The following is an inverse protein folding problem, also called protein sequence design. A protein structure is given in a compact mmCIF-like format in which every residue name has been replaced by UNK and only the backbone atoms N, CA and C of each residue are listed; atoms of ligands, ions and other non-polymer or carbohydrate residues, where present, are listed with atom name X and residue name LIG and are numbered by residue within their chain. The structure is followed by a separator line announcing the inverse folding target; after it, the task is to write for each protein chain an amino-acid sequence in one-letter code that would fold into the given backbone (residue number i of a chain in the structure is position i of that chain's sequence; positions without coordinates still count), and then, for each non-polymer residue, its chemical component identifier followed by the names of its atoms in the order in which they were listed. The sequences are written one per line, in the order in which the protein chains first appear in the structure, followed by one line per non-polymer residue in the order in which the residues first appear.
data_IF_291240992260
#
_entry.id   IF_291240992260
#
_cell.length_a   1.000
_cell.length_b   1.000
_cell.length_c   1.000
_cell.angle_alpha   90.00
_cell.angle_beta   90.00
_cell.angle_gamma   90.00
#
_symmetry.space_group_name_H-M   'P 1'
#
loop_
_entity.id
_entity.type
_entity.pdbx_description
1 polymer ?
#
# COMPACT_ATOMS: atom_id res chain seq x y z
N UNK A 1 -20.36 24.64 -10.91
CA UNK A 1 -20.09 23.61 -10.14
C UNK A 1 -20.34 23.54 -8.82
N UNK A 2 -20.97 23.06 -8.35
CA UNK A 2 -21.31 22.76 -6.50
C UNK A 2 -20.22 22.26 -5.99
N UNK A 3 -19.94 23.59 -4.85
CA UNK A 3 -18.22 23.29 -4.15
C UNK A 3 -19.40 22.21 -2.86
N UNK A 4 -19.81 21.20 -3.27
CA UNK A 4 -20.29 20.05 -2.59
C UNK A 4 -18.78 19.86 -1.25
N UNK A 5 -19.30 20.06 0.04
CA UNK A 5 -18.20 20.19 0.96
C UNK A 5 -18.32 18.51 1.38
N UNK A 6 -17.29 17.27 0.51
CA UNK A 6 -16.93 16.51 1.03
C UNK A 6 -15.92 16.17 2.32
N UNK A 7 -16.72 15.62 3.09
CA UNK A 7 -15.38 15.56 4.15
C UNK A 7 -14.68 13.96 3.97
N UNK A 8 -13.29 14.08 4.22
CA UNK A 8 -12.46 13.28 4.24
C UNK A 8 -12.66 12.36 5.72
N UNK A 9 -12.85 10.96 5.30
CA UNK A 9 -13.01 10.04 6.54
C UNK A 9 -12.14 9.59 6.79
N UNK A 10 -11.31 9.98 7.87
CA UNK A 10 -10.41 10.23 8.58
C UNK A 10 -9.66 8.87 9.08
N UNK A 11 -10.83 8.21 10.23
CA UNK A 11 -11.10 7.24 10.39
C UNK A 11 -10.44 5.96 9.35
N UNK A 12 -11.28 5.81 8.54
CA UNK A 12 -11.03 4.98 7.15
C UNK A 12 -9.81 5.10 6.69
N UNK A 13 -9.50 6.11 6.59
CA UNK A 13 -8.28 6.24 6.21
C UNK A 13 -6.77 5.46 6.84
N UNK A 14 -6.88 6.18 8.20
CA UNK A 14 -5.88 5.60 9.17
C UNK A 14 -6.57 4.21 9.41
N UNK A 15 -6.82 3.30 9.11
CA UNK A 15 -7.20 2.37 8.88
C UNK A 15 -6.73 1.17 8.03
N UNK A 16 -6.67 2.09 7.13
CA UNK A 16 -5.49 1.39 6.20
C UNK A 16 -4.12 1.57 6.09
N UNK A 17 -3.76 1.94 7.47
CA UNK A 17 -2.06 1.91 7.57
C UNK A 17 -1.57 1.27 8.73
N UNK A 18 -0.85 0.02 9.02
CA UNK A 18 -0.76 -1.15 9.73
C UNK A 18 -0.09 -0.41 10.89
N UNK A 19 0.91 0.59 10.32
CA UNK A 19 2.18 1.23 11.47
C UNK A 19 1.08 2.16 12.67
N UNK A 20 -0.23 2.75 12.71
CA UNK A 20 -0.88 2.58 13.50
C UNK A 20 -1.06 2.26 15.16
N UNK A 21 -1.12 0.89 14.23
CA UNK A 21 -1.61 -0.78 15.41
C UNK A 21 -0.11 -1.26 15.75
N UNK A 22 1.17 -1.28 15.29
CA UNK A 22 2.56 -1.74 15.45
C UNK A 22 2.31 -1.07 17.10
N UNK A 23 3.11 -1.90 17.53
CA UNK A 23 3.61 -1.55 19.27
C UNK A 23 4.40 -0.39 19.00
N UNK A 24 5.37 -0.10 18.10
CA UNK A 24 6.40 0.67 19.10
C UNK A 24 5.84 2.10 18.04
N UNK A 25 5.29 1.92 16.70
CA UNK A 25 4.93 3.13 15.40
C UNK A 25 3.70 3.97 16.43
N UNK A 26 2.64 3.19 17.04
CA UNK A 26 1.50 3.62 17.79
C UNK A 26 1.59 4.53 18.65
N UNK A 27 2.55 4.52 19.60
CA UNK A 27 2.88 6.16 20.71
C UNK A 27 3.59 7.48 19.66
N UNK A 28 3.65 7.10 18.58
CA UNK A 28 4.29 8.19 17.90
C UNK A 28 2.90 9.05 17.09
N UNK A 29 3.19 10.20 17.04
CA UNK A 29 2.63 11.09 15.82
C UNK A 29 3.47 11.27 14.93
N UNK A 30 3.39 10.89 13.37
CA UNK A 30 4.98 10.78 12.29
C UNK A 30 4.78 12.30 12.00
N UNK A 31 5.66 12.92 12.06
CA UNK A 31 5.19 14.46 11.34
C UNK A 31 6.56 14.22 10.25
N UNK A 32 7.46 13.34 10.04
CA UNK A 32 8.55 13.21 9.30
C UNK A 32 8.42 12.39 7.83
N UNK A 33 6.80 12.64 7.49
CA UNK A 33 6.57 11.99 6.10
C UNK A 33 7.69 12.59 5.02
N UNK A 34 8.32 13.66 4.89
CA UNK A 34 9.15 13.54 3.85
C UNK A 34 10.48 13.01 3.69
N UNK A 35 10.84 12.54 4.84
CA UNK A 35 11.87 11.28 5.14
C UNK A 35 11.47 10.12 4.25
N UNK A 36 10.21 9.75 4.37
CA UNK A 36 9.77 8.31 4.61
C UNK A 36 8.32 8.14 4.77
N UNK A 37 7.27 7.90 4.10
CA UNK A 37 6.15 7.64 4.68
C UNK A 37 5.30 5.97 5.05
N UNK A 38 4.30 5.98 6.10
CA UNK A 38 4.37 4.83 6.51
C UNK A 38 3.31 4.17 5.02
N UNK A 39 3.57 2.98 4.80
CA UNK A 39 2.80 1.98 3.57
C UNK A 39 1.66 1.74 3.80
N UNK A 40 0.31 1.66 2.91
CA UNK A 40 -0.51 1.12 3.24
C UNK A 40 -1.28 -0.01 2.97
N UNK A 41 -1.74 -0.82 3.44
CA UNK A 41 -1.86 -2.33 3.27
C UNK A 41 -1.66 -2.67 2.40
N UNK A 42 -2.43 -1.93 1.18
CA UNK A 42 -3.23 -2.33 -0.03
C UNK A 42 -1.87 -2.55 -0.92
N UNK A 43 -0.56 -1.28 -0.65
CA UNK A 43 0.80 -1.33 -0.82
C UNK A 43 1.70 -2.90 -0.39
N UNK A 44 1.75 -2.95 0.87
CA UNK A 44 1.96 -4.32 1.33
C UNK A 44 1.33 -5.55 0.79
N UNK A 45 0.01 -5.62 1.08
CA UNK A 45 -0.32 -7.18 -0.07
C UNK A 45 0.17 -6.88 -1.48
N UNK A 46 0.30 -6.05 -2.02
CA UNK A 46 0.43 -6.28 -3.44
C UNK A 46 2.27 -6.82 -3.52
N UNK A 47 2.96 -5.90 -3.06
CA UNK A 47 4.48 -6.25 -2.42
C UNK A 47 4.51 -7.49 -2.40
N UNK A 48 3.46 -7.82 -1.28
CA UNK A 48 4.30 -9.34 -0.77
C UNK A 48 3.55 -10.20 -1.55
N UNK A 49 2.60 -10.33 -2.46
CA UNK A 49 2.11 -11.37 -3.40
C UNK A 49 2.97 -11.28 -4.57
N UNK A 50 3.87 -9.93 -5.14
CA UNK A 50 4.57 -9.93 -6.15
C UNK A 50 5.99 -11.25 -5.35
N UNK A 51 6.07 -10.55 -4.40
CA UNK A 51 7.30 -11.31 -3.80
C UNK A 51 7.45 -12.80 -4.26
N UNK A 52 6.67 -12.82 -3.35
CA UNK A 52 5.97 -15.01 -2.76
C UNK A 52 5.51 -15.41 -4.19
N UNK A 53 4.61 -14.85 -5.06
CA UNK A 53 4.21 -15.41 -6.32
C UNK A 53 5.09 -15.12 -7.51
N UNK A 54 4.98 -13.79 -8.00
CA UNK A 54 5.10 -13.22 -9.39
C UNK A 54 6.65 -12.67 -9.52
N UNK A 55 7.62 -12.77 -8.24
CA UNK A 55 8.76 -12.22 -8.81
C UNK A 55 9.52 -13.05 -9.80
N UNK A 56 9.57 -12.43 -10.82
CA UNK A 56 10.22 -13.40 -12.16
C UNK A 56 9.95 -12.42 -13.59
N UNK A 57 11.06 -11.90 -14.23
CA UNK A 57 10.92 -11.56 -15.31
C UNK A 57 9.59 -11.84 -15.85
N UNK A 58 8.80 -10.26 -16.51
CA UNK A 58 7.55 -10.44 -16.57
C UNK A 58 7.75 -10.80 -18.49
N UNK A 59 6.45 -10.85 -19.16
CA UNK A 59 5.96 -11.32 -20.02
C UNK A 59 6.78 -12.59 -21.60
N UNK A 60 6.64 -13.65 -20.43
CA UNK A 60 7.53 -15.01 -20.66
C UNK A 60 6.21 -15.92 -21.01
N UNK A 61 6.05 -16.85 -21.25
CA UNK A 61 5.09 -17.93 -21.66
C UNK A 61 4.44 -18.18 -20.77
N UNK A 62 4.89 -18.53 -19.41
CA UNK A 62 4.31 -19.32 -18.53
C UNK A 62 3.70 -18.49 -17.26
N UNK A 63 2.72 -19.07 -16.95
CA UNK A 63 1.87 -18.35 -15.99
C UNK A 63 1.89 -16.98 -14.91
N UNK A 64 3.34 -17.31 -14.55
CA UNK A 64 3.70 -16.40 -13.08
C UNK A 64 3.72 -15.04 -14.11
N UNK A 65 4.97 -15.05 -14.86
CA UNK A 65 5.43 -14.39 -15.91
C UNK A 65 4.63 -13.33 -16.37
N UNK A 66 3.28 -14.03 -17.25
CA UNK A 66 2.15 -13.14 -18.01
C UNK A 66 1.59 -12.83 -16.60
N UNK A 67 1.61 -13.27 -15.52
CA UNK A 67 0.37 -12.20 -14.87
C UNK A 67 1.51 -11.22 -14.32
N UNK A 68 2.89 -11.48 -13.66
CA UNK A 68 3.66 -10.27 -13.44
C UNK A 68 3.82 -9.15 -14.52
N UNK A 69 4.15 -9.51 -15.88
CA UNK A 69 3.54 -8.61 -16.72
C UNK A 69 2.22 -7.54 -16.77
N UNK A 70 0.73 -8.02 -16.42
CA UNK A 70 -0.45 -7.38 -16.19
C UNK A 70 -0.51 -6.11 -15.08
N UNK A 71 0.54 -7.03 -13.96
CA UNK A 71 0.70 -6.49 -12.58
C UNK A 71 1.67 -4.79 -12.87
N UNK A 72 2.54 -4.53 -14.18
CA UNK A 72 3.05 -3.29 -14.44
C UNK A 72 2.88 -2.27 -15.12
#
# INVERSE_FOLDING_TARGET
MSLENISLDIDFVRSQFPAFKDPLCKNWAFFENAGGSYVPKTVINHLNKFMTSTKVQPYAEYDMSKIAGEQM
#
